data_IF_748610434314
#
_entry.id   IF_748610434314
#
_cell.length_a   1.000
_cell.length_b   1.000
_cell.length_c   1.000
_cell.angle_alpha   90.00
_cell.angle_beta   90.00
_cell.angle_gamma   90.00
#
_symmetry.space_group_name_H-M   'P 1'
#
loop_
_entity.id
_entity.type
_entity.pdbx_description
1 polymer ?
#
# COMPACT_ATOMS: atom_id res chain seq x y z
N UNK A 1 -19.40 16.40 5.70
CA UNK A 1 -19.19 14.66 4.40
C UNK A 1 -17.94 14.54 4.80
N UNK A 2 -17.63 13.15 4.39
CA UNK A 2 -16.68 12.54 4.52
C UNK A 2 -15.70 12.39 3.32
N UNK A 3 -14.44 12.72 3.69
CA UNK A 3 -13.33 12.97 2.35
C UNK A 3 -13.37 11.59 1.43
N UNK A 4 -12.55 12.03 0.48
CA UNK A 4 -12.19 10.49 -0.42
C UNK A 4 -11.18 9.76 0.41
N UNK A 5 -11.15 8.45 -0.12
CA UNK A 5 -10.25 7.95 0.51
C UNK A 5 -9.22 6.77 -0.63
N UNK A 6 -7.97 7.56 -0.37
CA UNK A 6 -6.72 6.38 -1.08
C UNK A 6 -5.98 5.69 -0.09
N UNK A 7 -5.82 4.69 -0.98
CA UNK A 7 -5.02 2.95 -0.91
C UNK A 7 -3.82 3.06 -1.09
N UNK A 8 -2.81 3.22 -0.57
CA UNK A 8 -1.49 2.93 -1.11
C UNK A 8 -0.75 2.05 -0.22
N UNK A 9 -0.13 1.05 -1.65
CA UNK A 9 0.82 0.01 -0.97
C UNK A 9 1.88 0.87 -0.89
N UNK A 10 2.78 0.12 0.07
CA UNK A 10 3.99 0.11 0.17
C UNK A 10 4.34 2.09 0.08
N UNK A 11 2.97 2.44 1.29
CA UNK A 11 2.59 3.94 1.57
C UNK A 11 3.58 4.62 2.45
N UNK A 12 4.70 3.63 3.46
CA UNK A 12 5.28 4.51 4.46
C UNK A 12 6.64 4.88 4.12
N UNK A 13 6.87 4.94 3.25
CA UNK A 13 8.71 5.21 3.23
C UNK A 13 8.75 5.25 1.53
N UNK A 14 9.71 6.67 1.06
CA UNK A 14 10.20 6.83 -0.35
C UNK A 14 9.25 7.15 -1.13
N UNK A 15 8.81 6.59 -2.13
CA UNK A 15 8.03 7.12 -3.37
C UNK A 15 6.29 7.31 -3.10
N UNK A 16 6.24 6.06 -1.90
CA UNK A 16 4.45 6.05 -1.41
C UNK A 16 4.45 6.82 0.08
N UNK A 17 5.83 6.89 0.76
CA UNK A 17 5.11 7.94 1.38
C UNK A 17 5.04 9.33 1.16
N UNK A 18 5.96 9.93 0.04
CA UNK A 18 5.61 11.37 -0.87
C UNK A 18 3.82 11.28 -1.44
N UNK A 19 3.52 10.24 -1.90
CA UNK A 19 2.36 10.16 -2.25
C UNK A 19 1.29 9.92 -1.31
N UNK A 20 1.89 9.53 -0.10
CA UNK A 20 0.43 9.50 1.10
C UNK A 20 0.13 11.01 1.47
N UNK A 21 1.27 11.37 1.67
CA UNK A 21 1.37 13.09 1.97
C UNK A 21 0.49 13.89 0.70
N UNK A 22 1.00 13.53 -0.31
CA UNK A 22 0.32 14.53 -1.07
C UNK A 22 -0.95 14.24 -1.53
N UNK A 23 -1.44 13.05 -1.67
CA UNK A 23 -3.29 12.74 -1.87
C UNK A 23 -3.86 13.28 -0.39
N UNK A 24 -2.99 13.53 0.95
CA UNK A 24 -3.64 14.41 1.93
C UNK A 24 -3.99 15.59 1.73
N UNK A 25 -2.76 16.28 1.16
CA UNK A 25 -2.84 17.63 1.08
C UNK A 25 -4.33 17.46 -0.15
N UNK A 26 -4.09 17.22 -1.23
CA UNK A 26 -5.18 17.48 -2.18
C UNK A 26 -6.59 16.69 -1.66
N UNK A 27 -6.77 16.25 -0.25
CA UNK A 27 -8.22 16.45 0.68
C UNK A 27 -8.46 14.89 0.59
N UNK A 28 -7.47 13.80 0.51
CA UNK A 28 -7.94 12.35 0.99
C UNK A 28 -7.43 12.56 1.75
N UNK A 29 -8.63 11.12 2.85
CA UNK A 29 -8.00 10.14 3.91
C UNK A 29 -7.26 8.81 3.40
N UNK A 30 -5.95 8.63 4.15
CA UNK A 30 -5.43 8.35 3.47
C UNK A 30 -5.34 6.45 4.38
N UNK A 31 -5.39 5.40 3.75
CA UNK A 31 -4.85 3.78 4.00
C UNK A 31 -3.42 3.78 3.18
N UNK A 32 -2.35 3.37 4.07
CA UNK A 32 -1.39 3.24 3.58
C UNK A 32 -0.52 1.47 4.07
N UNK A 33 -0.04 0.89 2.98
CA UNK A 33 0.15 -0.14 3.80
C UNK A 33 1.75 -0.36 4.01
N UNK A 34 2.42 -1.07 4.89
CA UNK A 34 3.89 -1.27 5.00
C UNK A 34 3.97 -2.93 5.40
N UNK A 35 5.23 -3.41 4.93
CA UNK A 35 5.66 -5.07 5.55
C UNK A 35 6.50 -4.96 6.83
N UNK A 36 7.50 -4.48 6.64
CA UNK A 36 8.45 -4.67 7.67
C UNK A 36 8.91 -3.89 8.29
N UNK A 37 8.75 -2.29 7.92
CA UNK A 37 8.99 -0.80 8.49
C UNK A 37 7.34 -0.02 9.02
N UNK A 38 7.76 -0.23 10.16
CA UNK A 38 6.31 0.55 10.90
C UNK A 38 6.64 1.63 11.40
N UNK A 39 7.78 1.76 11.77
CA UNK A 39 8.66 3.25 12.02
C UNK A 39 7.82 4.32 10.73
N UNK A 40 8.66 4.45 10.17
CA UNK A 40 8.19 5.01 8.99
C UNK A 40 6.59 5.25 8.39
N UNK A 41 6.09 3.61 8.56
CA UNK A 41 5.15 4.10 7.91
C UNK A 41 3.61 4.59 9.21
N UNK A 42 3.95 4.83 10.09
CA UNK A 42 3.16 5.37 11.59
C UNK A 42 3.53 7.34 11.67
N UNK A 43 4.76 7.40 11.05
CA UNK A 43 5.35 8.89 11.47
C UNK A 43 4.92 9.46 10.03
N UNK A 44 3.94 8.88 8.79
CA UNK A 44 3.49 9.75 7.87
C UNK A 44 2.24 9.44 8.29
N UNK A 45 1.58 8.46 8.78
CA UNK A 45 0.29 8.62 9.27
C UNK A 45 0.27 10.06 10.33
N UNK A 46 1.04 10.12 11.38
CA UNK A 46 0.82 11.06 12.56
C UNK A 46 0.98 12.25 11.62
N UNK A 47 1.74 12.74 10.61
CA UNK A 47 2.15 14.14 10.20
C UNK A 47 0.56 14.17 9.11
N UNK A 48 0.00 13.42 8.46
CA UNK A 48 -1.14 13.46 7.79
C UNK A 48 -2.24 13.32 8.89
N UNK A 49 -2.46 13.41 10.10
CA UNK A 49 -3.53 13.20 11.02
C UNK A 49 -3.16 14.42 11.28
N UNK A 50 -2.00 15.12 11.93
CA UNK A 50 -1.47 16.21 12.25
C UNK A 50 -2.27 17.61 11.62
N UNK A 51 -1.76 17.07 9.71
CA UNK A 51 -2.76 18.61 9.30
C UNK A 51 -4.27 18.48 9.14
N UNK A 52 -5.52 17.59 9.87
CA UNK A 52 -6.22 17.59 9.62
C UNK A 52 -7.07 16.51 9.15
N UNK A 53 -6.41 15.29 8.27
CA UNK A 53 -6.94 14.22 7.66
C UNK A 53 -6.92 13.06 8.40
N UNK A 54 -7.40 11.85 8.20
CA UNK A 54 -7.28 10.29 9.11
C UNK A 54 -6.88 9.93 8.36
N UNK A 55 -6.01 8.77 8.70
CA UNK A 55 -5.24 8.33 8.22
C UNK A 55 -4.53 6.53 8.98
N UNK A 56 -4.52 5.68 8.32
CA UNK A 56 -4.31 4.55 9.02
C UNK A 56 -3.06 4.04 8.42
N UNK A 57 -2.06 3.21 8.58
CA UNK A 57 -1.23 2.31 8.48
C UNK A 57 -1.77 0.55 8.34
N UNK A 58 -1.21 0.04 8.10
CA UNK A 58 -1.92 -1.37 8.14
C UNK A 58 -0.93 -2.59 7.44
N UNK A 59 -0.01 -3.66 8.27
CA UNK A 59 1.19 -4.17 7.78
C UNK A 59 0.25 -5.34 6.65
N UNK A 60 1.09 -5.23 5.00
CA UNK A 60 0.70 -6.25 4.45
C UNK A 60 2.02 -6.67 3.98
N UNK A 61 1.82 -8.07 3.59
CA UNK A 61 3.13 -8.49 2.99
C UNK A 61 1.86 -9.29 1.39
N UNK A 62 2.26 -8.10 0.73
CA UNK A 62 1.64 -8.17 -0.94
C UNK A 62 2.05 -9.37 -1.78
N UNK A 63 2.82 -10.19 -1.22
CA UNK A 63 3.33 -11.94 -1.50
C UNK A 63 2.67 -12.09 -0.82
N UNK A 64 1.98 -12.30 0.17
CA UNK A 64 1.04 -13.02 0.89
C UNK A 64 -0.88 -13.30 0.89
N UNK A 65 -1.41 -14.22 0.37
CA UNK A 65 -2.76 -14.24 -0.25
C UNK A 65 -3.42 -13.69 0.70
N UNK A 66 -3.44 -14.68 1.87
CA UNK A 66 -3.76 -14.49 3.43
C UNK A 66 -3.83 -12.69 3.90
N UNK A 67 -2.76 -12.28 3.99
CA UNK A 67 -2.80 -10.86 4.75
C UNK A 67 -3.51 -10.33 3.37
N UNK A 68 -3.43 -10.21 2.13
CA UNK A 68 -3.70 -9.42 1.48
C UNK A 68 -5.84 -9.53 1.16
N UNK A 69 -5.84 -11.09 1.62
CA UNK A 69 -7.44 -11.05 2.15
C UNK A 69 -8.16 -10.35 3.44
N UNK A 70 -6.62 -10.81 4.41
CA UNK A 70 -7.38 -9.62 5.39
C UNK A 70 -7.54 -7.99 5.05
N UNK A 71 -6.67 -7.68 4.23
CA UNK A 71 -6.71 -6.05 3.87
C UNK A 71 -8.33 -5.79 3.36
N UNK A 72 -8.83 -6.60 2.52
CA UNK A 72 -9.88 -6.63 1.41
C UNK A 72 -11.06 -6.43 2.16
N UNK A 73 -11.25 -6.75 3.45
CA UNK A 73 -12.04 -7.29 4.32
C UNK A 73 -12.27 -5.97 5.40
N UNK A 74 -10.92 -5.33 5.37
CA UNK A 74 -10.37 -4.12 6.42
C UNK A 74 -11.93 -3.14 6.70
N UNK A 75 -12.26 -2.77 8.14
CA UNK A 75 -13.19 -1.41 7.89
C UNK A 75 -13.39 -0.28 6.75
N UNK A 76 -12.16 0.15 6.69
CA UNK A 76 -12.09 0.81 5.89
C UNK A 76 -12.41 1.14 4.26
N UNK A 77 -12.52 -0.58 4.06
CA UNK A 77 -13.36 -0.82 2.88
C UNK A 77 -14.53 -0.52 2.89
N UNK A 78 -15.22 -0.05 3.73
CA UNK A 78 -17.01 0.01 3.95
C UNK A 78 -17.35 1.31 3.61
N UNK A 79 -16.07 2.58 3.15
CA UNK A 79 -15.91 3.93 2.91
C UNK A 79 -16.08 4.00 1.54
N UNK A 80 -15.84 3.04 1.13
CA UNK A 80 -15.23 2.64 -0.56
C UNK A 80 -13.94 3.14 -0.42
N UNK A 81 -13.25 3.06 -1.67
CA UNK A 81 -11.79 3.60 -2.28
C UNK A 81 -11.81 4.36 -3.49
N UNK A 82 -11.45 5.32 -3.32
CA UNK A 82 -11.44 6.60 -4.28
C UNK A 82 -10.55 6.53 -5.40
N UNK A 83 -9.25 6.07 -5.04
CA UNK A 83 -8.10 6.13 -5.79
C UNK A 83 -7.16 4.81 -5.02
N UNK A 84 -6.71 4.24 -5.67
CA UNK A 84 -5.57 2.52 -5.36
C UNK A 84 -4.20 3.24 -6.52
N UNK A 85 -3.37 2.86 -5.44
CA UNK A 85 -2.25 3.53 -5.51
C UNK A 85 -1.41 1.96 -5.69
N UNK A 86 -0.65 1.32 -6.43
CA UNK A 86 0.08 -0.08 -6.06
C UNK A 86 1.60 0.23 -6.36
N UNK A 87 1.87 0.47 -4.85
CA UNK A 87 2.96 1.14 -5.52
C UNK A 87 4.46 0.31 -4.36
N UNK A 88 4.05 -0.88 -3.68
CA UNK A 88 4.66 -1.81 -3.16
C UNK A 88 5.58 -2.51 -4.24
N UNK A 89 7.07 -2.59 -3.73
CA UNK A 89 7.92 -3.46 -4.50
C UNK A 89 8.78 -3.77 -3.65
N UNK A 90 9.96 -5.14 -3.95
CA UNK A 90 11.21 -5.15 -3.67
C UNK A 90 12.04 -5.47 -5.07
N UNK A 91 13.05 -5.43 -4.43
CA UNK A 91 14.20 -6.15 -5.73
C UNK A 91 15.61 -6.21 -4.73
N UNK A 92 16.32 -7.63 -5.04
CA UNK A 92 17.40 -8.04 -4.84
C UNK A 92 18.66 -7.35 -5.79
N UNK A 93 19.64 -6.78 -5.09
CA UNK A 93 20.92 -5.83 -6.31
C UNK A 93 21.87 -7.38 -6.30
N UNK A 94 21.58 -8.32 -7.07
CA UNK A 94 22.79 -9.44 -7.45
C UNK A 94 23.45 -8.91 -8.58
N UNK A 95 24.60 -9.56 -8.81
CA UNK A 95 25.47 -9.40 -9.80
C UNK A 95 24.69 -10.20 -10.83
N UNK A 96 24.91 -10.11 -12.59
CA UNK A 96 23.92 -10.77 -13.62
C UNK A 96 24.37 -12.27 -13.59
N UNK A 97 25.85 -12.78 -13.06
CA UNK A 97 26.06 -13.78 -13.25
C UNK A 97 25.39 -15.09 -12.00
N UNK A 98 25.34 -13.90 -10.86
CA UNK A 98 24.56 -14.61 -9.89
C UNK A 98 23.04 -14.50 -10.03
N UNK A 99 22.62 -13.72 -10.80
CA UNK A 99 21.17 -13.69 -10.57
C UNK A 99 20.37 -15.37 -10.59
N UNK A 100 19.55 -15.91 -9.76
CA UNK A 100 18.82 -16.84 -9.97
C UNK A 100 17.60 -16.90 -9.97
N UNK A 101 16.85 -17.96 -10.67
CA UNK A 101 15.30 -18.32 -10.66
C UNK A 101 14.48 -17.86 -9.84
N UNK A 102 15.07 -18.50 -8.60
CA UNK A 102 14.43 -18.21 -7.60
C UNK A 102 14.11 -16.59 -7.05
N UNK A 103 15.48 -15.95 -6.99
CA UNK A 103 15.30 -14.56 -7.25
C UNK A 103 13.98 -13.67 -7.96
N UNK A 104 14.44 -14.25 -9.10
CA UNK A 104 13.73 -13.42 -10.52
C UNK A 104 12.10 -14.31 -9.70
N UNK A 105 11.75 -15.25 -9.47
CA UNK A 105 10.24 -15.59 -9.33
C UNK A 105 9.86 -14.74 -7.83
N UNK A 106 10.59 -14.48 -7.05
CA UNK A 106 10.34 -13.43 -5.77
C UNK A 106 9.86 -12.27 -6.08
N UNK A 107 10.73 -11.60 -6.97
CA UNK A 107 10.37 -10.54 -7.03
C UNK A 107 9.40 -10.49 -7.97
N UNK A 108 9.01 -10.86 -9.13
CA UNK A 108 7.55 -11.17 -9.69
C UNK A 108 6.48 -11.23 -8.82
N UNK A 109 6.73 -12.35 -7.74
CA UNK A 109 5.90 -12.50 -6.44
C UNK A 109 5.57 -11.30 -5.89
N UNK A 110 6.59 -10.70 -5.33
CA UNK A 110 6.13 -9.38 -4.78
C UNK A 110 5.46 -8.28 -5.89
N UNK A 111 6.20 -8.02 -6.52
CA UNK A 111 6.28 -6.85 -7.48
C UNK A 111 4.94 -6.61 -8.71
N UNK A 112 4.84 -7.81 -9.34
CA UNK A 112 3.99 -8.23 -10.14
C UNK A 112 2.36 -8.90 -9.86
N UNK A 113 2.57 -10.18 -8.99
CA UNK A 113 1.68 -10.90 -8.53
C UNK A 113 0.82 -10.31 -7.53
N UNK A 114 1.28 -10.04 -6.29
CA UNK A 114 1.15 -9.16 -5.38
C UNK A 114 0.14 -8.02 -5.67
N UNK A 115 0.60 -7.01 -6.84
CA UNK A 115 -0.22 -5.66 -7.09
C UNK A 115 -1.41 -6.67 -7.85
N UNK A 116 -1.79 -7.32 -8.69
CA UNK A 116 -2.96 -7.83 -8.94
C UNK A 116 -4.04 -8.51 -7.93
N UNK A 117 -2.93 -9.08 -7.05
CA UNK A 117 -3.84 -9.62 -5.63
C UNK A 117 -4.38 -8.81 -5.00
N UNK A 118 -3.61 -7.62 -4.85
CA UNK A 118 -4.14 -6.24 -3.65
C UNK A 118 -5.67 -5.43 -4.86
N UNK A 119 -5.12 -5.62 -6.32
CA UNK A 119 -6.25 -5.01 -6.98
C UNK A 119 -7.19 -5.98 -6.95
N UNK A 120 -7.09 -7.20 -7.16
CA UNK A 120 -8.79 -8.07 -7.20
C UNK A 120 -9.28 -8.12 -5.80
N UNK A 121 -8.66 -7.63 -4.43
CA UNK A 121 -8.79 -7.69 -3.31
C UNK A 121 -9.84 -6.57 -2.71
N UNK A 122 -9.26 -5.52 -3.57
CA UNK A 122 -9.81 -4.16 -3.25
C UNK A 122 -10.71 -3.83 -4.16
N UNK A 123 -11.10 -4.04 -5.33
CA UNK A 123 -11.43 -3.68 -6.48
C UNK A 123 -13.41 -3.96 -6.50
N UNK A 124 -13.98 -5.08 -5.59
CA UNK A 124 -15.13 -4.65 -5.13
C UNK A 124 -15.27 -3.69 -4.00
N UNK A 125 -14.71 -2.24 -3.90
CA UNK A 125 -14.48 -1.23 -3.28
C UNK A 125 -14.42 -0.53 -3.86
N UNK A 126 -13.33 0.07 -4.77
CA UNK A 126 -13.45 0.94 -5.96
C UNK A 126 -14.97 1.75 -5.99
N UNK A 127 -14.75 3.18 -6.35
CA UNK A 127 -15.69 3.28 -6.14
C UNK A 127 -15.72 4.07 -7.71
N UNK A 128 -16.96 4.54 -8.46
CA UNK A 128 -16.95 4.35 -9.89
C UNK A 128 -17.14 6.04 -9.79
#
# INVERSE_FOLDING_TARGET
>A
MSRPVALITGGGRGIGAATSKRLAEDGYDVLLTYNTSSKPAEMVVAEIRSAGNDALAVKVDCSDGGEVGLLGIHPWMARGIDVLVLNHGSYERVAADELTLATLRQTMTTNFEGAVSVWKAVQPHLTA
#
